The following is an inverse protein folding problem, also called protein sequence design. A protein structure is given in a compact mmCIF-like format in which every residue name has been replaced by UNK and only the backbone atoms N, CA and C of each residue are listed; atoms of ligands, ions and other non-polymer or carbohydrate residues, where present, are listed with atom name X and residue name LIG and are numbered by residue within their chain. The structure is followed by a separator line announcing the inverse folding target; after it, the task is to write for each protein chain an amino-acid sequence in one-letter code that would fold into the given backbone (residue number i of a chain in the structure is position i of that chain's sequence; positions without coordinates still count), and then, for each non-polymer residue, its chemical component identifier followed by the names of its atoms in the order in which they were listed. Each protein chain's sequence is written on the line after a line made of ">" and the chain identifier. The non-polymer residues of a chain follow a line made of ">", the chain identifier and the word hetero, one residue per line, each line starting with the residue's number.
data_IF_610443046743
#
_entry.id   IF_610443046743
#
_cell.length_a   1.000
_cell.length_b   1.000
_cell.length_c   1.000
_cell.angle_alpha   90.00
_cell.angle_beta   90.00
_cell.angle_gamma   90.00
#
_symmetry.space_group_name_H-M   'P 1'
#
loop_
_entity.id
_entity.type
_entity.pdbx_description
1 polymer ?
#
# COMPACT_ATOMS: atom_id res chain seq x y z
N UNK A 1 46.74 -61.37 58.96
CA UNK A 1 48.23 -60.49 59.56
C UNK A 1 48.55 -59.67 58.38
N UNK A 2 48.22 -58.62 58.67
CA UNK A 2 48.77 -57.21 57.65
C UNK A 2 50.66 -57.62 57.56
N UNK A 3 50.45 -57.11 55.84
CA UNK A 3 51.35 -55.80 55.23
C UNK A 3 51.27 -55.70 54.23
N UNK A 4 50.96 -54.60 53.46
CA UNK A 4 51.30 -54.00 51.96
C UNK A 4 52.23 -53.13 52.21
N UNK A 5 53.48 -52.68 51.06
CA UNK A 5 52.91 -52.94 49.68
C UNK A 5 54.43 -53.29 49.00
N UNK A 6 53.92 -53.29 47.47
CA UNK A 6 55.04 -53.56 46.52
C UNK A 6 54.84 -53.08 45.22
N UNK A 7 55.74 -52.40 44.96
CA UNK A 7 55.69 -51.00 43.73
C UNK A 7 56.23 -52.13 42.69
N UNK A 8 55.97 -51.89 41.52
CA UNK A 8 56.60 -52.16 40.39
C UNK A 8 57.37 -51.25 39.61
N UNK A 9 58.52 -51.60 38.88
CA UNK A 9 59.53 -50.76 38.60
C UNK A 9 58.97 -50.20 36.77
N UNK A 10 59.22 -49.34 36.43
CA UNK A 10 59.59 -48.03 34.80
C UNK A 10 59.91 -49.48 33.96
N UNK A 11 58.86 -49.71 32.76
CA UNK A 11 60.18 -49.83 31.56
C UNK A 11 59.66 -47.92 30.82
N UNK A 12 60.66 -47.98 30.14
CA UNK A 12 60.30 -46.53 29.10
C UNK A 12 60.01 -46.70 28.04
N UNK A 13 58.90 -45.81 27.87
CA UNK A 13 58.51 -45.78 26.21
C UNK A 13 58.45 -44.26 26.15
N UNK A 14 59.26 -44.23 24.75
CA UNK A 14 59.50 -43.12 24.49
C UNK A 14 58.33 -42.02 24.18
N UNK A 15 58.26 -41.07 24.73
CA UNK A 15 57.32 -39.69 24.26
C UNK A 15 57.65 -38.86 23.13
N UNK A 16 57.23 -39.27 21.98
CA UNK A 16 57.07 -38.48 20.57
C UNK A 16 56.17 -37.17 21.47
N UNK A 17 56.77 -35.83 21.87
CA UNK A 17 55.84 -34.73 21.69
C UNK A 17 55.14 -34.30 20.04
N UNK A 18 54.64 -34.10 19.90
CA UNK A 18 53.48 -34.18 19.48
C UNK A 18 52.88 -32.62 19.48
N UNK A 19 53.35 -31.36 19.02
CA UNK A 19 53.08 -29.84 19.27
C UNK A 19 51.58 -30.30 18.61
N UNK A 20 50.54 -30.05 19.66
CA UNK A 20 49.03 -29.41 19.38
C UNK A 20 49.41 -27.78 18.72
N UNK A 21 49.18 -27.63 17.41
CA UNK A 21 49.11 -26.28 16.55
C UNK A 21 47.95 -26.20 17.04
N UNK A 22 47.03 -25.40 18.27
CA UNK A 22 46.28 -24.47 17.91
C UNK A 22 46.22 -23.65 17.24
N UNK A 23 45.45 -24.02 15.66
CA UNK A 23 44.98 -23.62 14.80
C UNK A 23 43.68 -22.73 15.03
N UNK A 24 43.72 -21.24 15.59
CA UNK A 24 42.04 -20.96 15.68
C UNK A 24 41.40 -21.17 14.24
N UNK A 25 40.50 -22.56 14.58
CA UNK A 25 39.91 -22.27 13.21
C UNK A 25 38.99 -21.42 13.19
N UNK A 26 39.52 -20.63 12.22
CA UNK A 26 38.17 -18.78 11.71
C UNK A 26 37.78 -19.81 10.66
N UNK A 27 36.68 -20.10 11.29
CA UNK A 27 35.46 -20.81 10.37
C UNK A 27 34.83 -19.54 9.67
N UNK A 28 34.99 -19.61 8.48
CA UNK A 28 34.14 -18.73 7.57
C UNK A 28 32.66 -18.63 8.22
N UNK A 29 32.35 -17.65 9.16
CA UNK A 29 30.74 -17.35 9.28
C UNK A 29 30.43 -17.26 7.86
N UNK A 30 29.39 -18.11 7.96
CA UNK A 30 28.35 -18.33 6.88
C UNK A 30 27.63 -17.00 6.91
N UNK A 31 27.74 -16.19 6.34
CA UNK A 31 26.60 -14.91 6.28
C UNK A 31 25.92 -15.85 5.20
N UNK A 32 25.23 -16.10 6.43
CA UNK A 32 23.59 -16.16 5.76
C UNK A 32 23.23 -15.07 4.53
N UNK A 33 23.48 -15.83 3.09
CA UNK A 33 22.66 -15.09 2.14
C UNK A 33 21.54 -14.34 2.59
N UNK A 34 22.04 -12.77 2.76
CA UNK A 34 20.86 -11.61 2.73
C UNK A 34 19.59 -12.41 1.74
N UNK A 35 18.54 -12.50 2.51
CA UNK A 35 17.58 -13.01 1.44
C UNK A 35 16.53 -11.76 0.44
N UNK A 36 17.09 -11.91 -0.39
CA UNK A 36 17.01 -10.67 -1.42
C UNK A 36 15.42 -10.60 -1.85
N UNK A 37 14.88 -9.78 -0.95
CA UNK A 37 14.19 -8.39 -1.73
C UNK A 37 12.62 -9.01 -2.65
N UNK A 38 11.34 -8.39 -2.07
CA UNK A 38 10.23 -8.43 -2.80
C UNK A 38 9.39 -7.50 -3.80
N UNK A 39 9.20 -6.78 -4.46
CA UNK A 39 8.37 -5.64 -5.28
C UNK A 39 7.44 -5.10 -4.86
N UNK A 40 7.08 -3.95 -4.11
CA UNK A 40 6.22 -3.06 -3.81
C UNK A 40 4.66 -2.96 -4.32
N UNK A 41 3.89 -2.78 -3.58
CA UNK A 41 2.49 -2.82 -4.68
C UNK A 41 1.76 -1.69 -3.79
N UNK A 42 1.16 -1.05 -4.88
CA UNK A 42 0.14 0.12 -4.82
C UNK A 42 -0.91 0.14 -2.98
N UNK A 43 -1.37 0.34 -2.76
CA UNK A 43 -2.63 0.35 -1.96
C UNK A 43 -3.67 1.49 -2.88
N UNK A 44 -2.93 2.45 -2.76
CA UNK A 44 -3.66 3.61 -3.47
C UNK A 44 -3.99 3.58 -4.81
N UNK A 45 -3.01 2.88 -5.76
CA UNK A 45 -2.64 3.48 -7.21
C UNK A 45 -4.15 3.38 -7.72
N UNK A 46 -4.75 4.32 -8.72
CA UNK A 46 -5.31 3.91 -9.55
C UNK A 46 -4.64 5.07 -10.86
N UNK A 47 -4.27 4.82 -11.98
CA UNK A 47 -3.47 5.12 -13.01
C UNK A 47 -3.87 5.97 -14.35
N UNK A 48 -5.62 5.74 -14.56
CA UNK A 48 -6.30 5.83 -15.34
C UNK A 48 -6.08 7.28 -16.35
N UNK A 49 -6.48 6.67 -17.54
CA UNK A 49 -6.13 7.05 -18.94
C UNK A 49 -4.05 8.25 -19.00
N UNK A 50 -4.45 9.15 -18.50
CA UNK A 50 -3.13 9.57 -18.29
C UNK A 50 -2.89 10.44 -16.83
N UNK A 51 -3.17 9.18 -15.69
CA UNK A 51 -3.05 10.08 -14.53
C UNK A 51 -3.94 11.75 -13.75
N UNK A 52 -4.50 11.11 -12.98
CA UNK A 52 -4.95 12.07 -11.88
C UNK A 52 -6.74 12.08 -12.08
N UNK A 53 -7.13 10.57 -11.34
CA UNK A 53 -8.32 10.42 -10.53
C UNK A 53 -8.10 11.02 -9.12
N UNK A 54 -8.82 11.92 -8.89
CA UNK A 54 -9.84 12.32 -7.10
C UNK A 54 -11.28 11.70 -6.93
N UNK A 55 -11.70 10.97 -6.12
CA UNK A 55 -13.34 10.65 -5.81
C UNK A 55 -13.25 12.17 -5.11
N UNK A 56 -14.58 12.56 -4.92
CA UNK A 56 -15.35 13.11 -4.08
C UNK A 56 -17.11 12.75 -3.75
N UNK A 57 -17.17 12.50 -2.38
CA UNK A 57 -18.15 12.79 -2.46
C UNK A 57 -18.72 13.75 -1.02
N UNK A 58 -19.37 14.71 -1.20
CA UNK A 58 -20.07 15.46 -0.94
C UNK A 58 -21.81 15.28 -0.39
N UNK A 59 -21.66 14.52 0.77
CA UNK A 59 -23.33 14.76 0.81
C UNK A 59 -23.48 16.04 1.78
N UNK A 60 -24.59 16.50 1.40
CA UNK A 60 -25.64 17.08 2.40
C UNK A 60 -26.95 17.65 1.64
N UNK A 61 -27.91 18.36 2.43
CA UNK A 61 -28.56 17.61 3.66
C UNK A 61 -30.35 16.63 3.30
N UNK A 62 -30.53 17.49 4.48
CA UNK A 62 -31.63 16.16 5.18
C UNK A 62 -33.07 14.94 4.28
N UNK A 63 -33.05 15.39 2.93
CA UNK A 63 -34.04 14.90 2.36
C UNK A 63 -34.06 13.13 1.84
N UNK A 64 -33.56 12.30 3.00
CA UNK A 64 -33.72 11.07 1.92
C UNK A 64 -32.98 10.79 1.04
N UNK A 65 -32.90 11.41 -0.16
CA UNK A 65 -32.62 11.68 -1.42
C UNK A 65 -31.26 10.64 -1.78
N UNK A 66 -31.20 9.26 -1.81
CA UNK A 66 -29.82 9.26 -1.99
C UNK A 66 -29.15 9.45 -3.22
N UNK A 67 -29.39 9.89 -4.18
CA UNK A 67 -29.28 10.29 -5.55
C UNK A 67 -28.08 11.33 -5.43
N UNK A 68 -26.67 11.04 -6.28
CA UNK A 68 -25.58 11.61 -6.46
C UNK A 68 -26.27 12.85 -7.08
N UNK A 69 -25.19 13.66 -6.65
CA UNK A 69 -26.04 15.40 -7.50
C UNK A 69 -24.69 15.25 -8.12
N UNK A 70 -24.72 15.38 -9.47
CA UNK A 70 -23.85 14.98 -10.47
C UNK A 70 -22.90 16.62 -10.49
N UNK A 71 -23.34 17.92 -10.09
CA UNK A 71 -23.06 18.78 -9.96
C UNK A 71 -21.82 19.13 -8.98
N UNK A 72 -22.23 18.50 -7.84
CA UNK A 72 -21.15 18.60 -6.78
C UNK A 72 -19.67 17.31 -7.11
N UNK A 73 -19.45 16.53 -7.88
CA UNK A 73 -18.59 15.30 -8.35
C UNK A 73 -18.13 16.13 -9.54
N UNK A 74 -16.72 16.32 -9.25
CA UNK A 74 -15.71 16.67 -10.50
C UNK A 74 -14.82 15.71 -10.84
N UNK A 75 -15.36 14.60 -11.72
CA UNK A 75 -14.70 13.74 -13.03
C UNK A 75 -13.96 14.18 -14.38
N UNK A 76 -14.03 15.78 -14.00
CA UNK A 76 -13.18 16.02 -15.23
C UNK A 76 -11.55 16.01 -14.88
N UNK A 77 -11.16 14.99 -15.51
CA UNK A 77 -9.72 14.72 -15.97
C UNK A 77 -9.65 12.62 -16.13
N UNK A 78 -11.03 12.45 -15.31
CA UNK A 78 -10.71 10.71 -15.24
C UNK A 78 -11.06 9.61 -16.24
N UNK A 79 -10.45 10.60 -17.79
CA UNK A 79 -11.67 9.71 -19.12
C UNK A 79 -12.70 8.92 -19.43
N UNK A 80 -12.63 7.77 -20.02
CA UNK A 80 -13.65 7.40 -20.34
C UNK A 80 -13.96 6.72 -19.31
N UNK A 81 -13.14 6.07 -17.98
CA UNK A 81 -13.14 5.17 -17.53
C UNK A 81 -14.76 5.72 -15.95
N UNK A 82 -14.86 7.18 -16.02
CA UNK A 82 -15.82 7.70 -14.94
C UNK A 82 -17.01 8.26 -15.67
N UNK A 83 -17.08 7.57 -16.87
CA UNK A 83 -19.15 7.68 -17.71
C UNK A 83 -19.16 5.65 -18.12
N UNK A 84 -18.37 4.90 -17.90
CA UNK A 84 -19.01 4.03 -18.41
C UNK A 84 -19.87 3.13 -17.19
N UNK A 85 -20.74 1.94 -17.40
CA UNK A 85 -21.67 1.06 -16.75
C UNK A 85 -21.40 0.63 -15.14
N UNK A 86 -19.70 0.43 -15.28
CA UNK A 86 -18.88 0.22 -13.87
C UNK A 86 -19.43 1.26 -12.67
N UNK A 87 -19.42 2.87 -13.16
CA UNK A 87 -19.44 3.58 -11.80
C UNK A 87 -21.40 4.31 -12.09
N UNK A 88 -21.59 3.87 -12.80
CA UNK A 88 -23.07 4.05 -13.01
C UNK A 88 -23.93 3.43 -12.06
N UNK A 89 -24.28 3.75 -10.57
CA UNK A 89 -25.46 3.03 -10.16
C UNK A 89 -26.38 2.39 -10.34
N UNK A 90 -26.18 0.62 -11.47
CA UNK A 90 -26.72 -0.51 -12.17
C UNK A 90 -26.33 -1.49 -11.24
N UNK A 91 -24.91 -1.80 -11.03
CA UNK A 91 -24.48 -3.65 -10.97
C UNK A 91 -24.63 -3.72 -9.14
N UNK A 92 -24.43 -4.70 -8.83
CA UNK A 92 -24.66 -4.78 -7.42
C UNK A 92 -22.81 -4.83 -7.19
N UNK A 93 -22.03 -4.98 -7.67
CA UNK A 93 -20.49 -4.40 -7.68
C UNK A 93 -20.09 -2.93 -7.69
N UNK A 94 -20.00 -2.01 -6.64
CA UNK A 94 -20.54 -0.35 -7.00
C UNK A 94 -19.00 -0.10 -5.77
N UNK A 95 -18.67 0.73 -6.33
CA UNK A 95 -17.52 1.67 -5.56
C UNK A 95 -18.48 2.42 -5.20
N UNK A 96 -18.79 2.57 -3.97
CA UNK A 96 -19.45 4.19 -3.13
C UNK A 96 -18.40 4.59 -1.78
N UNK A 97 -17.71 5.55 -1.93
CA UNK A 97 -16.71 6.48 -0.91
C UNK A 97 -17.29 6.16 0.42
N UNK A 98 -16.82 5.15 1.27
CA UNK A 98 -17.52 5.36 2.64
C UNK A 98 -16.76 6.34 3.60
N UNK A 99 -17.41 6.89 3.99
CA UNK A 99 -16.93 8.26 4.99
C UNK A 99 -17.36 7.65 6.36
N UNK A 100 -16.63 6.68 7.66
CA UNK A 100 -17.26 6.40 8.42
C UNK A 100 -16.33 7.36 9.61
N UNK A 101 -16.92 8.27 10.23
CA UNK A 101 -16.36 8.53 11.42
C UNK A 101 -16.74 7.52 12.47
N UNK A 102 -15.29 6.54 13.52
CA UNK A 102 -15.87 5.74 14.33
C UNK A 102 -16.88 6.68 15.20
N UNK A 103 -17.60 5.95 15.80
CA UNK A 103 -18.87 6.66 16.63
C UNK A 103 -20.04 7.12 15.87
N UNK A 104 -19.81 7.54 14.17
CA UNK A 104 -21.18 7.72 13.67
C UNK A 104 -21.95 6.51 13.62
N UNK A 105 -23.16 6.83 14.03
CA UNK A 105 -24.31 5.88 13.19
C UNK A 105 -24.35 5.97 11.44
N UNK A 106 -24.89 4.95 10.63
CA UNK A 106 -24.67 5.27 9.62
C UNK A 106 -26.13 6.34 9.23
N UNK A 107 -26.74 6.56 9.74
CA UNK A 107 -27.57 7.51 9.82
C UNK A 107 -27.33 9.26 9.85
N UNK A 108 -25.96 9.28 9.92
CA UNK A 108 -25.84 10.74 10.29
C UNK A 108 -24.61 11.00 9.07
N UNK A 109 -24.62 10.09 8.54
CA UNK A 109 -23.91 10.45 7.04
C UNK A 109 -23.78 11.35 6.20
N UNK A 110 -24.09 12.92 6.04
CA UNK A 110 -24.19 13.62 5.20
C UNK A 110 -24.72 14.42 5.88
N UNK A 111 -24.89 14.93 6.73
CA UNK A 111 -25.24 15.77 7.82
C UNK A 111 -24.82 17.41 8.08
N UNK A 112 -23.47 17.38 7.58
CA UNK A 112 -23.08 18.90 7.79
C UNK A 112 -22.48 19.91 6.67
N UNK A 113 -23.14 21.17 6.83
CA UNK A 113 -22.64 21.92 5.26
C UNK A 113 -21.59 22.37 5.77
N UNK A 114 -20.62 22.33 4.91
CA UNK A 114 -19.11 23.99 5.15
C UNK A 114 -18.27 23.41 4.18
N UNK A 115 -18.18 22.35 3.46
CA UNK A 115 -16.89 21.68 2.71
C UNK A 115 -16.73 22.12 1.45
N UNK A 116 -15.71 22.49 0.72
CA UNK A 116 -15.44 22.53 -0.54
C UNK A 116 -13.81 21.71 -0.48
N UNK A 117 -13.86 21.31 -1.73
CA UNK A 117 -12.36 20.95 -2.35
C UNK A 117 -12.25 21.39 -3.53
N UNK A 118 -10.64 21.43 -3.67
CA UNK A 118 -10.48 21.72 -4.96
C UNK A 118 -9.37 20.89 -5.74
N UNK A 119 -9.05 20.56 -6.67
CA UNK A 119 -8.17 19.99 -7.45
C UNK A 119 -7.27 20.11 -8.09
N UNK A 120 -6.02 20.37 -8.28
CA UNK A 120 -5.11 20.62 -9.22
C UNK A 120 -4.39 20.26 -9.79
N UNK A 121 -4.33 19.60 -11.34
CA UNK A 121 -3.98 18.94 -12.34
C UNK A 121 -3.07 20.08 -12.89
N UNK A 122 -1.63 19.96 -12.93
CA UNK A 122 -0.94 18.82 -13.01
C UNK A 122 0.18 18.85 -11.62
N UNK A 123 -0.06 19.45 -10.35
CA UNK A 123 0.67 19.90 -9.55
C UNK A 123 0.26 18.21 -8.39
N UNK A 124 -0.53 17.39 -8.73
CA UNK A 124 -1.30 16.11 -8.32
C UNK A 124 -1.65 16.63 -6.54
N UNK A 125 -2.35 17.80 -6.40
CA UNK A 125 -2.69 18.27 -5.33
C UNK A 125 -4.52 18.27 -5.12
N UNK A 126 -4.47 17.51 -3.53
CA UNK A 126 -6.06 17.86 -3.11
C UNK A 126 -6.28 18.49 -2.17
N UNK A 127 -7.11 19.92 -1.93
CA UNK A 127 -7.12 20.64 -0.95
C UNK A 127 -8.48 20.77 -0.84
N UNK A 128 -8.57 20.29 0.60
CA UNK A 128 -9.54 20.53 1.55
C UNK A 128 -9.86 21.48 2.48
N UNK A 129 -10.96 21.43 2.55
CA UNK A 129 -12.02 23.01 3.25
C UNK A 129 -12.90 22.73 4.25
N UNK A 130 -12.71 22.54 4.92
CA UNK A 130 -13.08 22.66 6.42
C UNK A 130 -13.64 23.48 7.22
N UNK A 131 -14.72 24.00 7.16
CA UNK A 131 -15.36 25.01 7.81
C UNK A 131 -16.42 24.67 9.16
N UNK A 132 -15.75 25.21 10.64
CA UNK A 132 -16.48 24.08 11.73
C UNK A 132 -16.28 25.14 12.51
N UNK A 133 -16.70 26.94 12.26
CA UNK A 133 -16.05 27.76 12.73
C UNK A 133 -18.05 27.90 13.63
N UNK A 134 -18.12 28.12 14.71
CA UNK A 134 -19.25 28.50 15.35
C UNK A 134 -20.36 26.87 15.61
N UNK A 135 -19.28 25.99 14.86
CA UNK A 135 -19.94 24.47 15.38
C UNK A 135 -18.91 23.99 16.13
N UNK A 136 -19.89 23.23 17.36
CA UNK A 136 -19.14 22.29 18.35
C UNK A 136 -19.08 20.61 18.18
N UNK A 137 -19.81 20.42 17.20
CA UNK A 137 -19.23 19.13 16.27
C UNK A 137 -18.34 18.91 16.37
N UNK A 138 -18.33 17.77 15.85
CA UNK A 138 -17.15 17.22 14.90
C UNK A 138 -17.63 17.16 13.76
N UNK A 139 -15.95 18.05 12.60
CA UNK A 139 -16.31 18.33 11.30
C UNK A 139 -15.71 17.48 10.54
N UNK A 140 -15.61 16.92 9.54
CA UNK A 140 -14.18 16.34 9.19
C UNK A 140 -14.43 15.94 7.61
N UNK A 141 -13.59 15.99 7.08
CA UNK A 141 -13.39 15.87 5.83
C UNK A 141 -12.03 15.36 5.21
N UNK A 142 -11.91 14.20 4.31
CA UNK A 142 -11.01 13.35 4.19
C UNK A 142 -10.56 13.19 2.28
N UNK A 143 -9.47 13.14 2.28
CA UNK A 143 -9.02 12.33 0.82
C UNK A 143 -8.77 10.66 1.51
N UNK A 144 -10.46 10.07 1.48
CA UNK A 144 -9.93 8.71 1.24
C UNK A 144 -9.46 7.90 0.02
N UNK A 145 -9.46 6.66 0.07
CA UNK A 145 -9.34 5.83 -0.84
C UNK A 145 -9.88 4.56 0.21
N UNK A 146 -11.40 4.40 0.01
CA UNK A 146 -12.34 3.59 0.23
C UNK A 146 -13.23 3.37 -0.36
N UNK A 147 -13.44 1.99 -1.08
CA UNK A 147 -14.69 1.49 -1.62
C UNK A 147 -15.75 0.79 -0.39
N UNK A 148 -16.90 0.62 -0.52
CA UNK A 148 -17.89 -0.58 0.10
C UNK A 148 -17.37 -1.80 -1.51
N UNK A 149 -17.12 -3.17 -0.74
CA UNK A 149 -16.62 -3.79 -1.51
C UNK A 149 -15.06 -3.73 -2.17
N UNK A 150 -14.59 -2.22 -1.29
CA UNK A 150 -12.91 -2.38 -1.69
C UNK A 150 -12.38 -3.23 -0.64
N UNK A 151 -12.30 -4.27 -0.49
CA UNK A 151 -11.84 -5.62 0.01
C UNK A 151 -10.52 -5.69 -1.28
N UNK A 152 -9.39 -5.64 -1.17
CA UNK A 152 -8.19 -6.21 -1.80
C UNK A 152 -8.68 -7.62 -2.69
N UNK A 153 -9.68 -7.52 -3.18
CA UNK A 153 -10.07 -8.81 -3.96
C UNK A 153 -9.03 -8.77 -4.44
N UNK A 154 -8.56 -10.41 -4.33
CA UNK A 154 -7.50 -10.41 -5.31
C UNK A 154 -7.89 -10.87 -6.64
N UNK A 155 -6.97 -11.49 -7.36
CA UNK A 155 -6.80 -12.23 -8.72
C UNK A 155 -7.96 -13.75 -8.08
N UNK A 156 -7.38 -15.22 -9.37
CA UNK A 156 -8.41 -15.84 -9.65
C UNK A 156 -8.25 -16.91 -8.27
N UNK A 157 -7.98 -16.41 -6.60
CA UNK A 157 -8.02 -17.23 -5.41
C UNK A 157 -8.73 -16.67 -4.60
N UNK A 158 -9.12 -15.11 -4.60
CA UNK A 158 -10.19 -14.57 -3.42
C UNK A 158 -9.63 -14.29 -2.43
N UNK A 159 -7.88 -14.48 -1.82
CA UNK A 159 -7.49 -14.19 -0.85
C UNK A 159 -7.29 -12.62 -0.29
N UNK A 160 -7.74 -11.48 1.10
CA UNK A 160 -7.49 -10.51 0.99
C UNK A 160 -5.86 -10.17 1.65
N UNK A 161 -5.50 -9.21 1.28
CA UNK A 161 -4.22 -8.88 1.82
C UNK A 161 -4.43 -8.22 3.36
N UNK A 162 -3.51 -9.16 3.92
CA UNK A 162 -3.69 -8.72 6.08
C UNK A 162 -2.71 -7.67 6.20
N UNK A 163 -1.78 -7.29 7.29
CA UNK A 163 -1.42 -7.01 8.22
C UNK A 163 -0.24 -7.94 7.85
N UNK A 164 0.00 -9.27 7.58
CA UNK A 164 1.11 -10.02 7.88
C UNK A 164 1.64 -10.23 6.19
N UNK A 165 1.01 -9.79 5.46
CA UNK A 165 2.04 -9.89 3.94
C UNK A 165 2.91 -9.10 3.75
N UNK A 166 3.15 -7.92 4.14
CA UNK A 166 4.15 -6.83 4.01
C UNK A 166 4.17 -6.13 4.69
N UNK A 167 5.09 -4.62 4.67
CA UNK A 167 5.45 -4.04 5.61
C UNK A 167 4.39 -3.00 4.68
N UNK A 168 3.72 -2.03 5.53
CA UNK A 168 2.77 -1.16 5.00
C UNK A 168 3.63 0.56 5.50
N UNK A 169 3.56 1.44 4.18
CA UNK A 169 4.05 2.55 4.25
C UNK A 169 3.08 3.43 3.59
N UNK A 170 2.95 4.96 4.30
CA UNK A 170 2.19 5.49 3.56
C UNK A 170 3.11 7.06 3.60
N UNK A 171 3.02 7.36 2.33
CA UNK A 171 4.08 9.02 2.68
C UNK A 171 3.19 9.69 1.55
N UNK A 172 3.19 11.39 2.02
CA UNK A 172 2.66 12.13 1.39
C UNK A 172 3.49 13.57 1.48
N UNK A 173 2.95 14.60 0.66
CA UNK A 173 3.29 16.06 1.36
C UNK A 173 1.85 16.81 1.63
N UNK A 174 1.93 17.47 3.11
CA UNK A 174 0.90 17.99 3.18
C UNK A 174 1.20 19.99 3.55
N UNK A 175 -0.18 20.08 3.70
CA UNK A 175 0.42 21.75 4.31
C UNK A 175 -0.65 21.73 4.54
N UNK A 176 -1.22 22.00 6.17
CA UNK A 176 -2.58 22.40 6.80
C UNK A 176 -2.45 23.89 7.57
N UNK A 177 -3.46 24.66 7.31
CA UNK A 177 -3.78 26.07 7.95
C UNK A 177 -5.06 26.03 8.61
N UNK A 178 -5.28 26.64 9.44
CA UNK A 178 -5.96 27.15 10.88
C UNK A 178 -6.50 28.34 10.03
N UNK A 179 -7.49 28.74 9.33
CA UNK A 179 -7.74 29.44 8.87
C UNK A 179 -9.33 30.49 9.90
N UNK A 180 -9.54 29.91 11.04
CA UNK A 180 -10.68 30.55 12.03
C UNK A 180 -10.21 30.63 12.73
N UNK A 181 -10.40 31.08 14.54
CA UNK A 181 -10.02 31.02 15.81
C UNK A 181 -10.94 29.69 16.15
N UNK A 182 -10.40 28.97 17.40
CA UNK A 182 -11.45 28.14 18.33
C UNK A 182 -12.58 28.90 18.48
N UNK A 183 -13.74 28.23 18.89
CA UNK A 183 -14.89 29.08 19.22
C UNK A 183 -15.86 28.36 20.18
N UNK A 184 -15.52 27.11 20.59
CA UNK A 184 -15.87 25.79 21.32
C UNK A 184 -14.83 25.66 22.00
N UNK A 185 -15.38 24.59 23.27
CA UNK A 185 -14.34 24.57 24.47
C UNK A 185 -13.65 23.16 24.27
N UNK A 186 -14.18 22.42 23.37
CA UNK A 186 -13.64 21.41 22.31
C UNK A 186 -12.34 21.87 21.57
N UNK A 187 -11.42 21.66 21.74
CA UNK A 187 -10.52 22.86 20.46
C UNK A 187 -9.77 21.46 19.29
N UNK A 188 -10.59 21.38 18.57
CA UNK A 188 -9.86 19.97 17.76
C UNK A 188 -9.53 21.05 15.76
N UNK A 189 -8.55 20.96 15.73
CA UNK A 189 -8.45 20.78 14.13
C UNK A 189 -7.05 19.90 14.12
N UNK A 190 -7.14 19.16 13.34
CA UNK A 190 -6.20 17.87 13.15
C UNK A 190 -5.96 17.71 11.42
N UNK A 191 -4.50 17.17 11.21
CA UNK A 191 -4.28 16.54 10.05
C UNK A 191 -4.12 15.04 10.60
N UNK A 192 -4.92 13.82 10.13
CA UNK A 192 -4.13 12.41 10.43
C UNK A 192 -4.52 11.63 9.07
N UNK A 193 -3.61 10.76 9.03
CA UNK A 193 -3.42 9.62 8.25
C UNK A 193 -4.05 8.33 9.32
N UNK A 194 -5.10 7.93 8.40
CA UNK A 194 -5.59 6.45 9.66
C UNK A 194 -5.73 5.19 8.17
N UNK A 195 -5.18 4.80 8.78
CA UNK A 195 -4.89 3.31 8.22
C UNK A 195 -6.34 2.13 8.66
N UNK A 196 -7.13 1.42 7.75
CA UNK A 196 -7.90 1.06 8.31
C UNK A 196 -8.52 -0.55 7.97
N UNK A 197 -8.45 -1.00 9.02
CA UNK A 197 -8.44 -2.55 8.96
C UNK A 197 -10.03 -3.88 9.05
N UNK A 198 -10.15 -4.70 8.96
CA UNK A 198 -11.21 -5.67 9.12
C UNK A 198 -10.41 -6.88 9.59
N UNK A 199 -10.86 -7.12 11.24
CA UNK A 199 -10.51 -8.35 11.58
C UNK A 199 -11.68 -9.24 11.75
N UNK A 200 -11.27 -10.53 12.35
CA UNK A 200 -12.73 -11.61 11.85
C UNK A 200 -13.29 -12.08 13.09
N UNK A 201 -13.34 -11.00 14.19
CA UNK A 201 -14.12 -11.04 15.61
C UNK A 201 -15.18 -9.96 14.79
N UNK A 202 -15.00 -8.40 14.52
CA UNK A 202 -15.78 -7.39 14.79
C UNK A 202 -16.39 -7.44 13.29
N UNK A 203 -15.77 -8.04 12.58
CA UNK A 203 -16.52 -8.32 11.03
C UNK A 203 -16.32 -7.03 10.12
N UNK A 204 -16.79 -6.65 8.79
CA UNK A 204 -16.79 -5.76 7.81
C UNK A 204 -17.30 -4.44 8.50
N UNK A 205 -18.52 -4.75 9.47
CA UNK A 205 -19.41 -3.05 10.39
C UNK A 205 -18.88 -2.69 11.22
N UNK A 206 -17.32 -2.83 11.77
CA UNK A 206 -16.92 -2.48 12.69
C UNK A 206 -15.58 -2.23 12.58
N UNK A 207 -14.88 -1.76 11.81
CA UNK A 207 -13.21 -1.36 11.34
C UNK A 207 -12.14 -1.35 12.58
N UNK A 208 -11.54 -1.26 12.47
CA UNK A 208 -10.04 -0.86 13.34
C UNK A 208 -9.17 -0.13 13.00
N UNK A 209 -8.82 1.37 13.46
CA UNK A 209 -8.31 2.36 13.01
C UNK A 209 -6.64 2.64 13.72
N UNK A 210 -5.74 2.42 13.34
CA UNK A 210 -4.95 3.51 13.98
C UNK A 210 -4.68 5.04 12.81
N UNK A 211 -4.87 5.98 13.70
CA UNK A 211 -4.64 7.16 13.34
C UNK A 211 -3.58 7.95 13.96
N UNK A 212 -2.70 8.61 13.00
CA UNK A 212 -1.55 9.36 13.55
C UNK A 212 -1.98 10.74 13.01
N UNK A 213 -1.55 11.38 14.23
CA UNK A 213 -1.59 12.86 13.97
C UNK A 213 -0.78 13.85 13.57
N UNK A 214 -0.85 14.06 12.55
CA UNK A 214 0.05 15.23 11.86
C UNK A 214 0.58 16.41 12.27
N UNK A 215 -1.03 17.09 12.44
CA UNK A 215 -1.28 18.48 12.93
C UNK A 215 -2.31 18.39 14.19
N UNK A 216 -1.71 19.37 15.01
CA UNK A 216 -2.69 19.89 16.55
C UNK A 216 -2.27 21.25 16.67
N UNK A 217 -2.63 22.09 16.77
CA UNK A 217 -1.97 23.53 16.86
C UNK A 217 -2.08 23.45 18.96
N UNK A 218 -1.93 22.46 19.43
CA UNK A 218 -1.56 22.19 20.79
C UNK A 218 -3.00 22.66 21.88
N UNK A 219 -3.86 22.52 21.36
CA UNK A 219 -5.38 22.17 22.16
C UNK A 219 -6.11 20.82 22.35
N UNK A 220 -5.57 20.44 21.66
CA UNK A 220 -6.49 18.64 21.61
C UNK A 220 -4.86 18.04 22.82
N UNK A 221 -6.08 16.80 23.01
CA UNK A 221 -5.59 16.07 24.50
C UNK A 221 -3.89 15.90 24.08
N UNK A 222 -3.38 16.00 25.35
CA UNK A 222 -1.66 15.84 25.10
C UNK A 222 -1.88 14.40 25.16
N UNK A 223 -0.39 13.17 24.29
CA UNK A 223 -0.46 12.12 24.37
C UNK A 223 0.32 12.29 25.57
N UNK A 224 -0.28 10.71 26.43
CA UNK A 224 0.65 9.58 27.29
C UNK A 224 2.37 9.50 26.66
N UNK A 225 3.50 8.88 27.56
CA UNK A 225 4.58 9.04 27.56
C UNK A 225 4.78 7.84 26.22
N UNK A 226 3.59 7.22 25.95
CA UNK A 226 4.40 6.12 24.87
C UNK A 226 3.73 7.13 23.25
N UNK A 227 2.82 7.95 23.72
CA UNK A 227 2.38 8.95 22.30
C UNK A 227 0.90 8.63 21.98
N UNK A 228 0.49 8.09 22.79
CA UNK A 228 -1.41 7.12 22.48
C UNK A 228 -1.96 8.51 22.94
N UNK A 229 -2.85 9.56 22.17
CA UNK A 229 -3.64 10.51 22.65
C UNK A 229 -5.01 10.36 23.07
N UNK A 230 -5.46 9.37 22.36
CA UNK A 230 -7.05 8.57 22.64
C UNK A 230 -7.29 7.15 22.19
N UNK A 231 -7.95 6.22 22.67
CA UNK A 231 -8.16 5.22 22.18
C UNK A 231 -9.71 4.93 22.62
N UNK A 232 -10.50 3.67 21.79
CA UNK A 232 -11.54 3.17 22.25
C UNK A 232 -11.71 2.46 22.93
N UNK A 233 -10.96 1.32 22.80
CA UNK A 233 -10.65 -0.04 23.46
C UNK A 233 -11.28 0.62 25.48
N UNK A 234 -11.87 -0.81 25.84
CA UNK A 234 -12.30 -1.01 27.35
C UNK A 234 -11.23 -0.97 28.05
N UNK A 235 -10.73 -0.58 29.10
CA UNK A 235 -9.41 -0.86 29.76
C UNK A 235 -9.96 -2.04 31.02
N UNK A 236 -10.99 -1.81 31.37
CA UNK A 236 -11.86 -2.96 32.35
C UNK A 236 -11.99 -4.42 31.66
N UNK A 237 -12.98 -4.12 30.52
CA UNK A 237 -13.36 -5.65 30.30
C UNK A 237 -12.14 -5.81 28.59
N UNK A 238 -11.55 -5.35 28.17
CA UNK A 238 -10.30 -5.37 27.51
C UNK A 238 -11.32 -5.25 26.16
N UNK A 239 -12.09 -4.74 25.60
CA UNK A 239 -13.29 -5.03 24.54
C UNK A 239 -13.27 -3.91 23.43
N UNK A 240 -13.47 -3.98 22.46
CA UNK A 240 -14.14 -2.83 21.47
C UNK A 240 -14.72 -3.04 21.21
N UNK A 241 -16.51 -3.10 20.87
CA UNK A 241 -17.52 -3.33 20.38
C UNK A 241 -18.21 -2.86 19.31
N UNK A 242 -17.22 -1.85 18.71
CA UNK A 242 -17.91 -0.87 17.89
C UNK A 242 -16.89 -1.02 16.67
N UNK A 243 -15.19 -1.99 16.78
CA UNK A 243 -13.77 -1.67 16.63
C UNK A 243 -13.12 -0.84 17.48
N UNK A 244 -12.07 -1.84 16.94
CA UNK A 244 -10.80 -0.73 17.80
C UNK A 244 -10.14 0.48 17.07
N UNK A 245 -9.97 1.15 18.14
CA UNK A 245 -9.34 3.02 17.33
C UNK A 245 -8.26 3.40 18.45
N UNK A 246 -7.20 3.87 17.71
CA UNK A 246 -5.85 4.01 18.86
C UNK A 246 -5.42 5.53 17.99
N UNK A 247 -5.57 6.76 18.08
CA UNK A 247 -5.01 7.92 18.11
C UNK A 247 -3.11 7.94 18.75
N UNK A 248 -2.90 8.04 17.83
CA UNK A 248 -1.35 8.46 18.18
C UNK A 248 -0.80 9.73 17.62
N UNK A 249 0.15 10.23 18.43
CA UNK A 249 0.94 11.70 17.82
C UNK A 249 2.06 11.09 17.03
N UNK A 250 2.40 11.77 16.01
CA UNK A 250 3.27 11.84 14.96
C UNK A 250 4.61 12.40 15.94
N UNK A 251 5.98 11.78 15.56
CA UNK A 251 7.31 12.44 16.60
C UNK A 251 7.22 13.85 16.19
N UNK A 252 6.93 14.36 15.28
CA UNK A 252 7.13 15.58 14.78
C UNK A 252 5.86 15.95 13.63
N UNK A 253 5.02 17.46 14.41
CA UNK A 253 4.13 17.84 14.16
C UNK A 253 4.26 18.85 13.10
N UNK A 254 3.47 18.83 11.90
CA UNK A 254 3.59 19.91 10.93
C UNK A 254 3.06 21.50 11.81
N UNK A 255 3.74 22.19 11.26
CA UNK A 255 3.92 23.39 11.44
C UNK A 255 2.86 24.12 10.93
N UNK A 256 1.65 24.78 11.43
CA UNK A 256 0.84 25.88 10.97
C UNK A 256 1.44 26.47 9.05
N UNK A 257 0.12 26.35 8.56
CA UNK A 257 0.71 27.16 6.89
C UNK A 257 2.17 26.71 6.25
N UNK A 258 2.64 25.48 6.94
CA UNK A 258 4.11 25.02 6.27
C UNK A 258 3.61 23.73 5.59
N UNK A 259 4.54 23.82 4.43
CA UNK A 259 4.69 22.26 3.68
C UNK A 259 5.60 21.14 4.18
N UNK A 260 4.92 19.99 5.00
CA UNK A 260 5.86 18.97 5.58
C UNK A 260 5.73 17.62 4.71
N UNK A 261 6.37 16.86 4.79
CA UNK A 261 6.31 15.44 4.19
C UNK A 261 6.09 14.84 5.08
N UNK A 262 5.10 13.67 5.05
CA UNK A 262 4.81 12.24 6.00
C UNK A 262 5.39 11.51 5.60
N UNK A 263 5.22 10.62 6.25
CA UNK A 263 5.60 9.28 6.05
C UNK A 263 5.63 8.33 7.35
N UNK A 264 4.76 7.53 7.37
CA UNK A 264 3.89 6.69 8.53
C UNK A 264 4.33 5.38 7.91
N UNK A 265 5.31 4.41 8.87
CA UNK A 265 5.64 3.19 9.08
C UNK A 265 4.27 2.90 9.61
N UNK A 266 3.33 1.74 9.08
CA UNK A 266 1.79 1.44 9.87
C UNK A 266 2.15 0.18 10.22
N UNK A 267 3.22 -0.69 9.53
CA UNK A 267 3.13 -1.60 10.20
C UNK A 267 4.24 -1.83 11.52
N UNK A 268 5.38 -0.94 11.83
CA UNK A 268 6.03 -0.41 12.95
C UNK A 268 4.78 -0.11 13.89
N UNK A 269 4.01 1.04 13.81
CA UNK A 269 2.56 1.64 14.50
C UNK A 269 1.65 0.41 14.82
N UNK A 270 1.41 -0.80 14.20
CA UNK A 270 0.29 -1.60 14.34
C UNK A 270 1.42 -2.59 15.48
N UNK A 271 2.75 -2.74 15.08
CA UNK A 271 3.65 -3.69 16.11
C UNK A 271 3.45 -2.85 17.81
N UNK A 272 3.49 -1.46 17.64
CA UNK A 272 3.58 -0.77 18.91
C UNK A 272 2.43 -0.36 19.74
N UNK A 273 1.19 -0.76 19.17
CA UNK A 273 0.02 -0.06 19.02
C UNK A 273 -1.06 -1.29 19.48
N UNK A 274 -0.78 -2.61 19.06
CA UNK A 274 -1.64 -3.87 18.67
C UNK A 274 -2.23 -3.90 19.92
N UNK A 275 -2.02 -3.35 20.80
CA UNK A 275 -3.18 -3.98 22.36
C UNK A 275 -4.37 -2.93 22.20
N UNK A 276 -4.28 -2.25 21.56
CA UNK A 276 -5.20 -0.65 21.55
C UNK A 276 -5.89 -1.32 20.40
N UNK A 277 -5.70 -2.00 19.67
CA UNK A 277 -6.39 -2.44 18.00
C UNK A 277 -6.58 -4.11 17.66
N UNK A 278 -6.27 -4.84 18.65
CA UNK A 278 -6.40 -6.53 18.55
C UNK A 278 -6.42 -6.75 20.37
N UNK A 279 -7.30 -6.43 20.81
CA UNK A 279 -7.14 -6.73 22.55
C UNK A 279 -7.13 -8.39 22.42
N UNK A 280 -8.42 -8.74 21.46
CA UNK A 280 -8.18 -10.38 21.62
C UNK A 280 -6.86 -11.32 21.24
N UNK A 281 -5.63 -10.19 20.81
CA UNK A 281 -4.48 -11.42 20.07
C UNK A 281 -4.52 -11.82 19.07
N UNK A 282 -5.42 -11.68 18.27
CA UNK A 282 -5.35 -12.38 16.71
C UNK A 282 -4.23 -12.33 15.82
N UNK A 283 -4.14 -12.97 14.80
CA UNK A 283 -2.66 -13.06 14.32
C UNK A 283 -2.63 -12.29 13.46
N UNK A 284 -1.66 -11.72 13.15
CA UNK A 284 -2.32 -10.29 11.76
C UNK A 284 -2.45 -10.33 10.76
N UNK A 285 -2.36 -12.00 10.14
CA UNK A 285 -2.95 -12.46 9.16
C UNK A 285 -4.45 -12.68 9.22
N UNK A 286 -5.49 -12.12 10.32
CA UNK A 286 -6.77 -11.88 10.53
C UNK A 286 -7.00 -10.20 10.16
N UNK A 287 -6.23 -9.65 10.18
CA UNK A 287 -6.15 -8.10 10.04
C UNK A 287 -6.35 -7.72 8.31
N UNK A 288 -7.21 -7.90 7.61
CA UNK A 288 -7.58 -7.62 6.45
C UNK A 288 -7.91 -6.15 6.18
N UNK A 289 -6.90 -5.72 5.60
CA UNK A 289 -6.48 -4.39 4.58
C UNK A 289 -7.52 -3.66 4.08
N UNK A 290 -8.54 -2.61 4.67
CA UNK A 290 -9.51 -2.12 4.39
C UNK A 290 -9.73 -0.44 3.33
N UNK A 291 -8.35 0.04 3.85
CA UNK A 291 -8.09 1.42 2.80
C UNK A 291 -6.80 1.94 4.22
N UNK A 292 -6.87 3.54 3.19
CA UNK A 292 -6.32 4.71 3.45
C UNK A 292 -6.76 5.87 3.95
N UNK A 293 -6.96 6.33 4.60
CA UNK A 293 -7.31 7.88 4.90
C UNK A 293 -6.35 9.17 5.51
N UNK A 294 -6.63 10.21 4.68
CA UNK A 294 -5.36 11.52 4.79
C UNK A 294 -7.24 12.27 5.44
N UNK A 295 -7.39 12.43 6.58
CA UNK A 295 -8.44 13.26 7.09
C UNK A 295 -7.75 14.30 8.07
N UNK A 296 -8.79 15.91 7.34
CA UNK A 296 -8.76 17.10 8.01
C UNK A 296 -10.22 16.81 9.17
N UNK A 297 -10.24 16.92 10.59
CA UNK A 297 -10.72 17.15 11.85
C UNK A 297 -10.80 18.34 12.34
N UNK A 298 -11.98 19.12 12.44
CA UNK A 298 -12.62 20.48 13.18
C UNK A 298 -13.61 20.05 14.03
N UNK A 299 -13.20 20.89 14.79
CA UNK A 299 -14.39 21.46 16.19
C UNK A 299 -14.31 23.17 16.00
N UNK A 300 -15.37 23.71 16.06
CA UNK A 300 -15.17 24.77 16.56
C UNK A 300 -14.70 26.15 15.97
N UNK A 301 -13.75 25.63 14.85
CA UNK A 301 -12.40 25.96 13.64
C UNK A 301 -12.73 25.53 12.22
N UNK A 302 -11.90 26.47 11.50
CA UNK A 302 -11.70 25.90 10.15
C UNK A 302 -10.13 25.78 9.56
N UNK A 303 -9.93 25.13 8.88
CA UNK A 303 -8.78 24.34 8.12
C UNK A 303 -9.36 24.44 6.60
N UNK A 304 -7.75 24.81 6.23
CA UNK A 304 -7.48 24.19 4.67
C UNK A 304 -6.69 23.60 4.80
N UNK A 305 -6.44 22.24 4.34
CA UNK A 305 -5.70 21.29 4.22
C UNK A 305 -5.21 20.92 2.74
N UNK A 306 -4.13 20.66 1.82
CA UNK A 306 -3.82 20.46 0.76
C UNK A 306 -2.71 19.26 0.80
N UNK A 307 -3.26 17.98 0.07
CA UNK A 307 -1.81 16.99 0.35
C UNK A 307 -1.42 16.67 -1.35
N UNK A 308 -0.80 16.15 -1.80
CA UNK A 308 0.22 15.71 -2.73
C UNK A 308 1.11 14.77 -2.58
N UNK A 309 1.15 14.00 -4.05
CA UNK A 309 2.17 13.27 -4.14
C UNK A 309 1.82 11.86 -2.97
N UNK A 310 0.84 11.10 -2.97
CA UNK A 310 0.12 10.61 -1.81
C UNK A 310 0.93 8.87 -3.11
N UNK A 311 1.45 8.37 -1.91
CA UNK A 311 1.73 7.01 -1.97
C UNK A 311 1.53 6.06 -0.96
N UNK A 312 0.94 4.90 -0.79
CA UNK A 312 0.51 3.92 0.37
C UNK A 312 1.47 2.58 -0.81
N UNK A 313 2.36 2.31 -0.05
CA UNK A 313 2.52 0.72 -0.34
C UNK A 313 2.40 -0.16 0.32
N UNK A 314 2.40 -1.56 0.04
CA UNK A 314 2.57 -3.10 1.04
C UNK A 314 4.09 -3.35 0.23
N UNK A 315 4.78 -3.73 1.26
CA UNK A 315 6.24 -4.07 0.12
C UNK A 315 6.31 -5.38 0.95
N UNK A 316 6.00 -6.36 0.09
CA UNK A 316 5.82 -7.89 0.64
C UNK A 316 7.32 -8.75 1.41
N UNK A 317 7.12 -9.42 2.72
CA UNK A 317 8.24 -9.58 3.31
C UNK A 317 8.88 -10.29 2.81
N UNK A 318 8.95 -11.41 1.75
CA UNK A 318 10.10 -12.13 1.12
C UNK A 318 9.67 -11.91 -0.84
N UNK A 319 10.61 -12.10 -1.48
CA UNK A 319 10.46 -12.63 -2.75
C UNK A 319 9.39 -13.32 -3.24
N UNK A 320 8.28 -13.31 -4.04
CA UNK A 320 7.49 -13.45 -4.89
C UNK A 320 7.70 -13.88 -6.38
N UNK A 321 7.56 -15.61 -6.38
CA UNK A 321 8.08 -15.98 -7.82
C UNK A 321 6.52 -16.08 -8.18
N UNK A 322 6.14 -15.58 -9.41
CA UNK A 322 4.99 -15.62 -9.83
C UNK A 322 4.93 -15.74 -11.50
N UNK A 323 4.27 -16.27 -12.27
CA UNK A 323 3.89 -15.86 -13.42
C UNK A 323 2.93 -14.26 -13.67
N UNK A 324 3.17 -13.78 -14.61
CA UNK A 324 2.37 -12.56 -14.94
C UNK A 324 1.87 -12.85 -16.49
N UNK A 325 0.57 -12.94 -15.65
CA UNK A 325 -0.66 -13.95 -16.83
C UNK A 325 -1.00 -12.57 -17.40
N UNK A 326 -0.94 -12.21 -18.78
CA UNK A 326 -1.67 -11.52 -19.84
C UNK A 326 -2.85 -11.25 -19.73
N UNK A 327 -3.35 -10.15 -20.03
CA UNK A 327 -4.88 -9.69 -20.01
C UNK A 327 -5.69 -10.34 -21.14
N UNK A 328 -4.75 -10.47 -22.08
CA UNK A 328 -5.38 -11.57 -23.66
C UNK A 328 -4.78 -12.47 -23.77
N UNK A 329 -6.13 -13.59 -23.82
CA UNK A 329 -6.10 -14.80 -23.84
C UNK A 329 -5.57 -15.03 -25.84
N UNK A 330 -4.44 -16.16 -26.12
CA UNK A 330 -4.49 -16.45 -27.59
C UNK A 330 -5.80 -17.01 -28.36
N UNK A 331 -5.74 -16.79 -29.55
CA UNK A 331 -6.60 -16.83 -30.21
C UNK A 331 -8.03 -18.06 -30.24
N UNK A 332 -7.10 -19.10 -29.37
CA UNK A 332 -7.76 -20.50 -29.20
C UNK A 332 -8.09 -20.49 -27.48
N UNK A 333 -7.93 -19.43 -26.92
CA UNK A 333 -8.52 -19.14 -25.48
C UNK A 333 -6.99 -20.25 -24.62
N UNK A 334 -6.04 -20.16 -24.64
CA UNK A 334 -4.34 -20.11 -23.74
C UNK A 334 -5.20 -18.92 -23.41
N UNK A 335 -4.51 -18.99 -22.08
CA UNK A 335 -3.52 -18.03 -21.11
C UNK A 335 -2.12 -17.75 -21.78
N UNK A 336 -1.96 -16.51 -22.09
CA UNK A 336 -0.14 -15.84 -22.16
C UNK A 336 0.30 -15.04 -21.22
N UNK A 337 1.67 -15.43 -20.86
CA UNK A 337 1.74 -14.80 -19.50
C UNK A 337 3.18 -14.09 -20.29
N UNK A 338 3.99 -13.19 -19.61
CA UNK A 338 5.07 -12.67 -19.61
C UNK A 338 6.11 -13.95 -20.25
N UNK A 339 6.91 -13.44 -21.12
CA UNK A 339 8.32 -15.00 -21.35
C UNK A 339 9.09 -13.86 -21.11
N UNK A 340 10.57 -14.96 -21.14
CA UNK A 340 11.59 -14.08 -21.14
C UNK A 340 12.24 -15.30 -22.42
N UNK A 341 12.04 -14.65 -23.79
CA UNK A 341 12.33 -15.47 -24.84
C UNK A 341 13.36 -16.17 -25.17
N UNK A 342 12.79 -17.31 -25.75
CA UNK A 342 14.07 -18.57 -25.61
C UNK A 342 14.72 -19.29 -24.02
N UNK A 343 14.10 -18.18 -22.94
CA UNK A 343 15.21 -18.43 -21.99
C UNK A 343 16.15 -17.87 -22.06
N UNK A 344 16.45 -16.85 -22.27
CA UNK A 344 18.07 -15.83 -22.21
C UNK A 344 18.42 -15.93 -20.91
N UNK A 345 19.76 -16.53 -20.85
CA UNK A 345 20.35 -16.10 -19.37
C UNK A 345 21.52 -15.52 -19.69
N UNK A 346 21.39 -14.22 -20.85
CA UNK A 346 22.45 -13.47 -21.16
C UNK A 346 21.58 -12.25 -22.23
N UNK A 347 22.48 -10.88 -21.49
CA UNK A 347 21.99 -10.23 -22.88
C UNK A 347 22.48 -10.10 -24.39
N UNK A 348 22.02 -9.40 -25.13
CA UNK A 348 20.68 -8.81 -25.47
C UNK A 348 19.52 -10.04 -25.24
N UNK A 349 18.58 -9.87 -24.25
CA UNK A 349 17.39 -10.75 -23.92
C UNK A 349 16.09 -9.87 -24.63
N UNK A 350 14.94 -10.53 -24.29
CA UNK A 350 13.85 -9.79 -25.17
C UNK A 350 12.99 -10.77 -24.17
N UNK A 351 11.85 -9.79 -23.60
CA UNK A 351 10.94 -10.28 -23.64
C UNK A 351 9.49 -10.32 -24.28
N UNK A 352 8.76 -11.57 -24.11
CA UNK A 352 7.71 -11.68 -24.92
C UNK A 352 6.43 -11.77 -24.43
N UNK A 353 5.28 -12.25 -25.15
CA UNK A 353 4.05 -13.39 -24.78
C UNK A 353 4.02 -14.29 -24.89
N UNK A 354 3.98 -15.60 -24.44
CA UNK A 354 4.00 -16.93 -24.59
C UNK A 354 2.87 -17.75 -23.90
N UNK A 355 2.09 -19.10 -24.40
CA UNK A 355 1.64 -19.72 -23.48
C UNK A 355 2.16 -20.10 -22.21
N UNK A 356 1.27 -19.59 -21.25
CA UNK A 356 1.61 -20.08 -19.93
C UNK A 356 1.78 -21.52 -19.52
N UNK A 357 3.29 -21.63 -19.22
CA UNK A 357 3.53 -22.66 -19.00
C UNK A 357 4.14 -23.58 -17.90
N UNK A 358 4.43 -22.51 -16.94
CA UNK A 358 5.50 -23.08 -15.43
C UNK A 358 6.67 -22.68 -15.75
N UNK A 359 7.38 -23.01 -16.92
CA UNK A 359 8.58 -22.67 -16.76
C UNK A 359 9.35 -22.00 -16.79
N UNK A 360 10.86 -21.89 -16.25
CA UNK A 360 11.76 -21.37 -15.87
C UNK A 360 12.10 -19.25 -16.18
N UNK A 361 11.44 -19.53 -17.75
CA UNK A 361 11.38 -18.20 -18.75
C UNK A 361 10.21 -17.10 -17.66
N UNK A 362 8.73 -17.93 -17.50
CA UNK A 362 7.71 -17.52 -16.63
C UNK A 362 7.72 -17.11 -15.06
N UNK A 363 9.48 -17.68 -14.50
CA UNK A 363 8.93 -17.49 -13.11
C UNK A 363 9.71 -16.19 -13.23
N UNK A 364 9.00 -15.40 -12.66
CA UNK A 364 9.47 -13.41 -12.82
C UNK A 364 9.28 -13.47 -11.07
N UNK A 365 10.72 -12.97 -10.75
CA UNK A 365 10.75 -12.28 -9.32
C UNK A 365 10.44 -11.14 -8.95
N UNK A 366 8.71 -10.96 -8.54
CA UNK A 366 9.04 -9.55 -8.45
C UNK A 366 9.68 -8.82 -6.87
N UNK A 367 10.68 -8.22 -7.10
CA UNK A 367 11.42 -7.68 -6.27
C UNK A 367 11.29 -6.47 -5.58
N UNK A 368 11.95 -6.54 -3.52
CA UNK A 368 11.85 -5.10 -2.98
C UNK A 368 12.02 -3.96 -3.40
N UNK A 369 12.83 -3.62 -4.36
CA UNK A 369 13.51 -2.23 -5.22
C UNK A 369 12.90 -2.47 -5.88
N UNK A 370 11.54 -3.16 -6.02
CA UNK A 370 10.46 -2.29 -7.50
C UNK A 370 10.92 -3.14 -8.45
N UNK A 371 11.94 -3.89 -8.37
CA UNK A 371 11.80 -4.35 -10.08
C UNK A 371 11.41 -5.96 -10.53
N UNK A 372 11.69 -6.03 -11.49
CA UNK A 372 10.74 -7.87 -12.41
C UNK A 372 11.87 -8.65 -12.82
N UNK A 373 12.29 -9.02 -12.73
CA UNK A 373 13.19 -10.12 -12.94
C UNK A 373 12.90 -11.50 -13.25
N UNK A 374 13.73 -11.87 -14.03
CA UNK A 374 13.76 -13.50 -14.76
C UNK A 374 15.49 -13.50 -15.25
N UNK A 375 15.52 -14.80 -15.09
CA UNK A 375 17.30 -15.49 -15.15
C UNK A 375 18.14 -14.53 -14.59
N UNK A 376 18.16 -13.28 -13.63
CA UNK A 376 18.95 -12.37 -13.19
C UNK A 376 19.23 -11.40 -14.02
N UNK A 377 18.08 -11.15 -14.80
CA UNK A 377 18.16 -9.89 -15.50
C UNK A 377 17.10 -8.88 -14.97
N UNK A 378 16.75 -7.65 -15.33
CA UNK A 378 15.46 -7.02 -15.13
C UNK A 378 14.69 -6.23 -16.31
N UNK A 379 13.27 -6.30 -16.03
CA UNK A 379 12.78 -5.85 -17.23
C UNK A 379 13.01 -4.37 -16.96
N UNK A 380 12.91 -3.67 -18.09
CA UNK A 380 13.70 -2.15 -18.01
C UNK A 380 12.81 -1.59 -19.43
N UNK A 381 12.15 -0.22 -19.40
CA UNK A 381 12.13 0.92 -20.14
C UNK A 381 13.77 1.21 -21.29
N UNK A 382 13.82 0.96 -22.85
CA UNK A 382 14.90 1.45 -23.26
C UNK A 382 15.73 2.62 -22.90
N UNK A 383 16.28 2.11 -22.77
CA UNK A 383 17.62 4.03 -22.41
C UNK A 383 17.30 5.02 -21.51
N UNK A 384 16.62 4.53 -20.53
CA UNK A 384 15.80 5.51 -19.86
C UNK A 384 14.73 6.17 -20.03
N UNK A 385 14.18 6.26 -21.16
CA UNK A 385 13.22 7.12 -21.81
C UNK A 385 11.52 6.68 -21.45
N UNK A 386 10.94 7.66 -20.96
CA UNK A 386 10.10 7.59 -20.32
C UNK A 386 8.42 8.33 -20.92
N UNK A 387 8.34 8.02 -22.54
CA UNK A 387 7.61 8.58 -23.41
C UNK A 387 6.64 7.38 -23.87
N UNK A 388 5.61 7.19 -24.29
CA UNK A 388 4.82 6.10 -24.79
C UNK A 388 5.86 5.88 -25.87
N UNK A 389 5.23 4.51 -26.14
CA UNK A 389 6.07 3.45 -27.00
C UNK A 389 7.62 3.40 -27.02
N UNK A 390 7.77 3.68 -25.97
CA UNK A 390 9.43 3.54 -25.36
C UNK A 390 9.53 2.06 -25.29
N UNK A 391 10.03 1.25 -25.92
CA UNK A 391 10.26 -0.33 -26.38
C UNK A 391 10.76 -1.25 -24.37
N UNK A 392 10.50 -2.43 -23.78
CA UNK A 392 10.78 -2.59 -22.94
C UNK A 392 11.25 -4.30 -22.98
N UNK A 393 12.16 -4.31 -22.59
CA UNK A 393 12.86 -5.58 -22.40
C UNK A 393 13.83 -5.94 -21.24
N UNK A 394 14.64 -6.99 -21.34
CA UNK A 394 15.41 -7.25 -20.60
C UNK A 394 17.23 -7.21 -20.26
N UNK A 395 17.52 -6.09 -19.53
CA UNK A 395 18.83 -5.77 -19.24
C UNK A 395 19.27 -6.28 -17.80
N UNK A 396 20.27 -6.01 -17.37
CA UNK A 396 21.35 -6.43 -16.42
C UNK A 396 20.66 -5.44 -15.49
N UNK A 397 20.44 -5.70 -14.30
CA UNK A 397 19.61 -4.98 -13.12
C UNK A 397 21.11 -3.82 -12.98
N UNK A 398 20.23 -2.65 -12.76
CA UNK A 398 21.03 -1.48 -12.59
C UNK A 398 21.00 -0.35 -11.26
N UNK A 399 20.05 -0.98 -10.75
CA UNK A 399 19.06 -0.15 -9.58
C UNK A 399 18.37 1.05 -10.38
N UNK A 400 18.51 1.20 -11.36
CA UNK A 400 18.06 2.14 -12.37
C UNK A 400 16.41 2.47 -12.38
N UNK A 401 15.78 4.06 -12.70
CA UNK A 401 14.40 4.23 -12.00
C UNK A 401 13.70 3.31 -13.35
N UNK A 402 13.87 3.25 -14.76
CA UNK A 402 13.54 2.25 -15.76
C UNK A 402 13.28 0.77 -15.72
N UNK A 403 13.96 0.11 -14.89
CA UNK A 403 13.61 -0.61 -14.14
C UNK A 403 12.96 -0.92 -13.31
N UNK A 404 11.97 0.23 -12.50
CA UNK A 404 11.04 -0.19 -11.63
C UNK A 404 9.89 -0.01 -12.05
N UNK A 405 9.17 -1.02 -11.39
CA UNK A 405 7.63 -1.42 -11.66
C UNK A 405 7.01 -1.97 -10.75
N UNK A 406 5.87 -0.85 -9.93
CA UNK A 406 5.17 -0.64 -9.31
C UNK A 406 3.47 -1.89 -9.74
N UNK A 407 3.24 -3.20 -9.01
CA UNK A 407 2.01 -3.70 -9.41
C UNK A 407 0.77 -2.50 -8.72
N UNK A 408 0.14 -2.46 -9.77
CA UNK A 408 -1.31 -1.64 -9.84
C UNK A 408 -2.60 -2.29 -9.10
N UNK A 409 -3.76 -1.48 -8.89
CA UNK A 409 -4.66 -2.00 -8.68
C UNK A 409 -5.15 -3.10 -9.85
N UNK A 410 -5.51 -2.49 -10.35
CA UNK A 410 -6.75 -2.98 -11.79
C UNK A 410 -6.17 -3.88 -12.71
N UNK A 411 -4.86 -4.66 -12.41
CA UNK A 411 -3.63 -5.77 -12.65
C UNK A 411 -2.96 -4.97 -13.65
N UNK A 412 -2.62 -3.74 -13.93
CA UNK A 412 -2.04 -2.79 -14.83
C UNK A 412 -0.31 -3.10 -13.62
N UNK A 413 0.74 -3.05 -14.65
CA UNK A 413 1.84 -2.75 -14.01
C UNK A 413 2.32 -1.82 -14.61
N UNK A 414 2.99 -0.49 -13.66
CA UNK A 414 3.30 0.38 -14.37
C UNK A 414 4.72 0.91 -13.34
N UNK A 415 5.52 1.82 -14.15
CA UNK A 415 7.00 2.07 -14.17
C UNK A 415 6.42 3.91 -13.00
N UNK A 416 7.14 4.33 -11.88
CA UNK A 416 6.71 5.07 -11.25
C UNK A 416 7.11 6.38 -11.75
N UNK A 417 8.19 6.40 -12.27
CA UNK A 417 9.05 7.73 -12.81
C UNK A 417 8.41 8.06 -14.25
N UNK A 418 8.04 7.29 -15.14
CA UNK A 418 7.82 7.11 -16.29
C UNK A 418 5.84 7.23 -16.05
N UNK A 419 5.15 7.13 -15.13
CA UNK A 419 3.81 6.86 -14.80
C UNK A 419 3.29 5.76 -15.56
N UNK A 420 3.77 5.42 -16.89
CA UNK A 420 2.82 4.63 -17.65
C UNK A 420 3.47 3.25 -17.65
N UNK A 421 1.84 2.28 -17.86
CA UNK A 421 1.99 1.24 -17.61
C UNK A 421 2.54 -0.04 -18.89
N UNK A 422 3.31 -1.21 -18.44
CA UNK A 422 3.95 -2.26 -19.25
C UNK A 422 2.60 -2.30 -20.01
N UNK A 423 2.37 -2.54 -21.33
CA UNK A 423 1.82 -2.64 -22.39
C UNK A 423 2.29 -3.61 -23.10
N UNK A 424 1.92 -4.87 -24.25
CA UNK A 424 1.70 -5.35 -25.18
C UNK A 424 0.64 -4.63 -26.44
N UNK A 425 1.98 -3.86 -27.47
CA UNK A 425 1.77 -2.76 -28.30
C UNK A 425 0.45 -3.01 -29.41
N UNK A 426 -0.91 -2.44 -29.59
CA UNK A 426 -1.62 -2.72 -30.14
C UNK A 426 -2.56 -3.82 -29.54
N UNK A 427 -2.46 -4.48 -28.16
CA UNK A 427 -3.36 -5.71 -27.90
C UNK A 427 -2.82 -7.18 -28.57
N UNK A 428 -1.67 -6.95 -29.51
CA UNK A 428 -1.53 -8.31 -29.56
C UNK A 428 -1.78 -9.44 -28.71
N UNK A 429 -2.14 -10.52 -29.05
CA UNK A 429 -2.43 -11.77 -28.67
C UNK A 429 -1.60 -13.01 -29.50
N UNK A 430 -0.63 -12.50 -30.28
CA UNK A 430 -0.14 -13.48 -31.02
C UNK A 430 1.01 -13.77 -29.93
N UNK A 431 1.20 -15.70 -29.96
CA UNK A 431 2.57 -15.86 -29.45
C UNK A 431 3.84 -15.46 -30.25
N UNK A 432 4.33 -14.89 -29.27
CA UNK A 432 5.99 -14.55 -29.22
C UNK A 432 5.68 -13.52 -29.82
N UNK A 433 5.15 -12.73 -29.14
CA UNK A 433 5.29 -11.24 -30.00
C UNK A 433 5.84 -10.77 -28.60
N UNK A 434 7.04 -9.59 -29.25
CA UNK A 434 7.71 -9.00 -28.22
C UNK A 434 7.79 -7.23 -28.22
N UNK A 435 6.84 -6.84 -28.69
CA UNK A 435 6.42 -5.41 -28.49
C UNK A 435 5.99 -4.84 -27.48
N UNK A 436 6.76 -4.96 -26.17
CA UNK A 436 6.37 -4.41 -24.58
C UNK A 436 7.21 -3.00 -24.99
N UNK A 437 6.14 -2.25 -25.03
CA UNK A 437 6.07 -1.12 -24.37
C UNK A 437 5.87 -0.17 -23.09
N UNK A 438 5.98 0.89 -22.81
CA UNK A 438 5.59 2.23 -22.04
C UNK A 438 3.97 2.75 -22.77
N UNK A 439 3.13 2.58 -22.05
CA UNK A 439 2.45 3.35 -22.79
C UNK A 439 1.01 3.79 -21.37
N UNK A 440 0.56 4.93 -22.04
CA UNK A 440 -0.14 5.72 -20.86
C UNK A 440 -0.88 5.23 -20.26
N UNK A 441 -1.36 4.50 -19.28
CA UNK A 441 -2.15 3.68 -18.50
C UNK A 441 -4.01 4.28 -18.69
N UNK A 442 -3.96 3.39 -19.33
CA UNK A 442 -5.91 3.65 -20.09
C UNK A 442 -6.81 2.68 -19.47
N UNK A 443 -5.94 1.14 -18.94
CA UNK A 443 -7.19 0.25 -17.99
C UNK A 443 -7.35 -0.70 -19.29
N UNK A 444 -6.95 -0.63 -20.38
CA UNK A 444 -7.03 -1.57 -21.56
C UNK A 444 -6.41 -2.71 -21.01
N UNK A 445 -7.04 -4.01 -21.91
CA UNK A 445 -6.94 -5.58 -21.71
C UNK A 445 -5.51 -5.73 -21.52
N UNK A 446 -4.70 -5.30 -22.43
CA UNK A 446 -3.57 -5.24 -22.88
C UNK A 446 -2.23 -4.96 -21.86
N UNK A 447 -2.58 -3.85 -21.06
CA UNK A 447 -2.50 -3.29 -19.78
C UNK A 447 -2.71 -4.01 -18.56
N UNK A 448 -3.11 -5.12 -18.58
CA UNK A 448 -3.53 -6.13 -17.75
C UNK A 448 -2.25 -7.07 -17.68
N UNK A 449 -1.60 -7.64 -16.52
CA UNK A 449 -0.92 -8.23 -15.81
C UNK A 449 -1.37 -9.18 -14.53
N UNK A 450 -1.34 -10.32 -14.31
CA UNK A 450 -2.05 -11.20 -13.28
C UNK A 450 -1.31 -11.93 -12.73
N UNK A 451 -0.94 -12.09 -11.34
CA UNK A 451 0.12 -12.62 -10.50
C UNK A 451 -0.90 -13.29 -9.40
N UNK A 452 -0.78 -14.36 -8.72
CA UNK A 452 -1.33 -14.36 -7.63
C UNK A 452 -1.00 -13.99 -6.40
N UNK A 453 0.10 -13.07 -6.64
CA UNK A 453 0.65 -12.17 -5.63
C UNK A 453 0.17 -10.71 -5.65
N UNK A 454 -1.09 -10.42 -6.63
CA UNK A 454 -1.46 -9.17 -6.64
C UNK A 454 -2.14 -8.17 -7.68
N UNK A 455 -2.98 -9.26 -8.34
CA UNK A 455 -4.25 -8.58 -8.93
C UNK A 455 -5.53 -8.26 -7.75
N UNK A 456 -5.68 -7.03 -8.31
CA UNK A 456 -6.46 -6.28 -7.41
C UNK A 456 -7.92 -6.04 -8.27
N UNK A 457 -9.16 -6.96 -8.18
CA UNK A 457 -10.10 -6.75 -9.06
C UNK A 457 -11.09 -5.30 -9.26
#
# INVERSE_FOLDING_TARGET
>A
MRALPARPRRIALLALSALLLLVPALWPRLTQPAAADTGSVSLLYDPGPAHDCYGLVVEDPPDKNTTPDPGRTSSAGCGAFAGTAEFTRKSPERPTWDIGTYGWNTSNWGTSPGYSFTTQTPAKTVTMQNDASGVCGLHETNVSYTYPDSQLEPGPDRAYRTAADGRINVSYRAKIQQTKPFTCDEKRALLTTDLIFEDSEHGSAHPDVISVIHYDPGTFKAPDNNGVVWYTRDDTTMTCPDGCRVMVRAPDLMKDATWASIDDDFSQLFDKYVDYVNPEHLPKSDFVLRGVQIVSSDTGSSTTASVSDVDARMTPNAPVHAPLTYGLRGSDGQSLCLDDYNNATKPPAVADIWDCNGGDAQDWTIGQDDTLQVHGMCLGASGDRTADHTPVGLDPCDEGAHQKWVLGRYGQIYNPVSGRCLEVANGSSTRGDKNLELFDCWGGTQQKWWTPAGDYR
#
